data_IF_340541528285
#
_entry.id   IF_340541528285
#
_cell.length_a   1.000
_cell.length_b   1.000
_cell.length_c   1.000
_cell.angle_alpha   90.00
_cell.angle_beta   90.00
_cell.angle_gamma   90.00
#
_symmetry.space_group_name_H-M   'P 1'
#
loop_
_entity.id
_entity.type
_entity.pdbx_description
1 polymer ?
#
# COMPACT_ATOMS: atom_id res chain seq x y z
N UNK A 1 -42.10 -78.84 -18.19
CA UNK A 1 -41.94 -78.81 -16.62
C UNK A 1 -41.86 -79.54 -15.73
N UNK A 2 -40.70 -79.00 -15.02
CA UNK A 2 -40.08 -79.51 -13.49
C UNK A 2 -40.22 -78.49 -12.72
N UNK A 3 -41.10 -78.27 -11.18
CA UNK A 3 -40.69 -78.25 -10.23
C UNK A 3 -39.98 -78.66 -8.98
N UNK A 4 -38.93 -77.96 -8.91
CA UNK A 4 -38.22 -78.22 -7.63
C UNK A 4 -37.09 -76.68 -6.93
N UNK A 5 -38.63 -75.77 -6.32
CA UNK A 5 -38.13 -76.48 -4.66
C UNK A 5 -37.01 -76.09 -4.22
N UNK A 6 -36.90 -74.94 -4.09
CA UNK A 6 -36.81 -74.19 -2.10
C UNK A 6 -35.75 -75.73 -1.37
N UNK A 7 -34.44 -75.30 -1.47
CA UNK A 7 -33.33 -75.84 -0.60
C UNK A 7 -32.20 -75.72 -0.55
N UNK A 8 -31.82 -74.23 -0.44
CA UNK A 8 -29.78 -74.16 0.16
C UNK A 8 -30.57 -72.86 1.14
N UNK A 9 -30.56 -72.91 1.77
CA UNK A 9 -30.20 -72.00 2.75
C UNK A 9 -29.32 -72.51 3.89
N UNK A 10 -27.92 -71.97 3.25
CA UNK A 10 -26.75 -72.07 3.79
C UNK A 10 -25.92 -70.40 3.60
N UNK A 11 -25.43 -69.90 4.91
CA UNK A 11 -24.43 -69.30 5.05
C UNK A 11 -23.83 -68.41 4.23
N UNK A 12 -24.01 -66.79 4.15
CA UNK A 12 -23.31 -65.66 3.85
C UNK A 12 -23.85 -64.68 4.03
N UNK A 13 -23.35 -64.23 5.47
CA UNK A 13 -23.58 -63.42 6.39
C UNK A 13 -22.17 -62.56 6.37
N UNK A 14 -22.21 -62.00 5.27
CA UNK A 14 -20.81 -60.59 5.06
C UNK A 14 -21.21 -59.39 5.48
N UNK A 15 -21.08 -59.22 7.32
CA UNK A 15 -21.00 -58.17 7.57
C UNK A 15 -19.94 -56.95 6.39
N UNK A 16 -20.75 -55.82 5.50
CA UNK A 16 -19.98 -55.13 4.72
C UNK A 16 -19.56 -54.23 6.29
N UNK A 17 -18.17 -54.30 6.57
CA UNK A 17 -17.12 -53.56 6.82
C UNK A 17 -16.86 -52.28 6.13
N UNK A 18 -17.81 -51.35 6.12
CA UNK A 18 -16.74 -49.50 5.42
C UNK A 18 -16.23 -49.27 6.19
N UNK A 19 -14.79 -49.79 6.08
CA UNK A 19 -13.27 -48.39 6.09
C UNK A 19 -14.13 -47.29 5.77
N UNK A 20 -14.10 -46.36 6.48
CA UNK A 20 -14.33 -45.00 6.43
C UNK A 20 -12.69 -44.73 6.07
N UNK A 21 -11.91 -44.38 4.82
CA UNK A 21 -10.76 -44.22 4.90
C UNK A 21 -10.90 -42.40 4.82
N UNK A 22 -10.77 -41.82 6.52
CA UNK A 22 -10.49 -40.63 6.76
C UNK A 22 -9.45 -40.01 5.55
N UNK A 23 -9.27 -39.78 4.77
CA UNK A 23 -8.38 -38.72 3.96
C UNK A 23 -7.60 -37.63 5.03
N UNK A 24 -6.62 -37.72 5.22
CA UNK A 24 -6.17 -36.33 5.90
C UNK A 24 -5.93 -35.44 5.03
N UNK A 25 -6.91 -34.41 5.55
CA UNK A 25 -6.88 -32.59 5.12
C UNK A 25 -5.62 -33.07 5.01
N UNK A 26 -4.96 -32.96 3.78
CA UNK A 26 -3.69 -31.85 3.76
C UNK A 26 -3.90 -30.68 3.55
N UNK A 27 -3.47 -29.39 4.55
CA UNK A 27 -3.79 -28.58 5.04
C UNK A 27 -2.36 -28.15 4.56
N UNK A 28 -2.35 -27.55 3.27
CA UNK A 28 -1.60 -26.91 2.49
C UNK A 28 -1.60 -25.28 3.19
N UNK A 29 -1.22 -26.14 4.38
CA UNK A 29 -0.23 -24.45 5.02
C UNK A 29 1.03 -24.04 4.33
N UNK A 30 0.66 -23.11 3.31
CA UNK A 30 1.68 -22.36 2.87
C UNK A 30 2.21 -21.71 3.83
N UNK A 31 2.81 -21.62 4.58
CA UNK A 31 3.15 -20.85 5.60
C UNK A 31 3.58 -19.70 4.65
N UNK A 32 2.79 -18.31 4.68
CA UNK A 32 2.67 -17.15 4.44
C UNK A 32 3.88 -16.61 4.97
N UNK A 33 5.34 -17.02 4.79
CA UNK A 33 6.08 -16.22 5.53
C UNK A 33 6.00 -14.36 5.03
N UNK A 34 5.39 -13.96 5.57
CA UNK A 34 5.54 -12.46 5.63
C UNK A 34 6.67 -11.95 5.94
N UNK A 35 7.32 -11.73 4.74
CA UNK A 35 8.80 -10.92 4.69
C UNK A 35 8.69 -10.23 5.61
N UNK A 36 9.80 -9.29 5.75
CA UNK A 36 9.71 -8.02 6.93
C UNK A 36 9.28 -7.17 5.45
N UNK A 37 8.32 -6.10 5.88
CA UNK A 37 8.22 -4.91 4.68
C UNK A 37 8.92 -4.28 5.40
N UNK A 38 10.36 -4.46 4.69
CA UNK A 38 11.16 -3.01 4.51
C UNK A 38 10.07 -1.85 3.69
N UNK A 39 10.58 -0.81 5.11
CA UNK A 39 9.54 0.78 4.52
C UNK A 39 10.23 0.91 3.59
N UNK A 40 10.22 0.91 2.71
CA UNK A 40 10.63 1.47 1.34
C UNK A 40 10.58 2.66 1.55
N UNK A 41 11.33 3.67 1.97
CA UNK A 41 11.84 4.80 2.13
C UNK A 41 11.52 5.60 0.51
N UNK A 42 10.41 5.89 -0.03
CA UNK A 42 10.36 6.80 -1.26
C UNK A 42 10.98 8.20 -1.09
N UNK A 43 11.76 8.61 -1.71
CA UNK A 43 11.88 9.99 -1.77
C UNK A 43 11.99 10.69 -2.76
N UNK A 44 10.57 11.33 -3.76
CA UNK A 44 10.36 12.06 -4.68
C UNK A 44 11.42 13.28 -5.05
N UNK A 45 11.43 13.81 -6.06
CA UNK A 45 11.93 14.65 -6.71
C UNK A 45 11.03 15.97 -6.39
N UNK A 46 11.29 17.06 -5.85
CA UNK A 46 10.36 18.39 -5.78
C UNK A 46 10.76 19.09 -7.01
N UNK A 47 8.97 19.27 -7.79
CA UNK A 47 9.67 19.23 -9.36
C UNK A 47 9.67 20.88 -9.06
N UNK A 48 8.02 21.75 -8.15
CA UNK A 48 8.32 22.51 -7.84
C UNK A 48 7.20 22.58 -6.13
N UNK A 49 7.85 23.64 -5.53
CA UNK A 49 8.43 24.89 -5.74
C UNK A 49 10.32 24.42 -6.07
N UNK A 50 11.08 25.59 -7.00
CA UNK A 50 12.26 25.31 -7.22
C UNK A 50 12.83 26.06 -5.84
N UNK A 51 14.12 25.74 -5.69
CA UNK A 51 15.34 26.71 -5.10
C UNK A 51 15.03 28.34 -4.95
N UNK A 52 14.80 29.16 -3.85
CA UNK A 52 14.96 30.38 -4.38
C UNK A 52 13.01 30.65 -4.97
N UNK A 53 12.22 30.14 -4.72
CA UNK A 53 11.28 30.20 -4.85
C UNK A 53 10.89 30.83 -3.78
N UNK A 54 10.05 32.44 -3.99
CA UNK A 54 9.32 32.55 -2.43
C UNK A 54 7.85 32.75 -2.81
N UNK A 55 7.01 32.48 -2.23
CA UNK A 55 5.53 32.66 -1.90
C UNK A 55 5.47 33.92 -1.23
N UNK A 56 4.68 34.54 -2.04
CA UNK A 56 4.32 35.59 -1.50
C UNK A 56 2.94 35.26 -0.30
N UNK A 57 3.00 35.92 0.89
CA UNK A 57 1.85 35.26 1.82
C UNK A 57 0.54 36.55 1.42
N UNK A 58 -0.46 35.86 1.48
CA UNK A 58 -1.66 36.51 0.64
C UNK A 58 -2.21 36.17 -0.38
N UNK A 59 -1.40 35.21 -1.57
CA UNK A 59 -1.76 34.71 -2.60
C UNK A 59 -2.64 33.42 -2.31
N UNK A 60 -3.70 33.59 -3.07
CA UNK A 60 -5.11 32.78 -3.27
C UNK A 60 -4.68 31.39 -3.23
N UNK A 61 -3.45 30.85 -4.41
CA UNK A 61 -3.20 29.82 -3.85
C UNK A 61 -1.80 29.51 -4.25
N UNK A 62 -1.07 28.61 -4.20
CA UNK A 62 0.01 27.77 -3.56
C UNK A 62 0.00 26.32 -4.45
N UNK A 63 1.20 26.02 -5.30
CA UNK A 63 0.94 24.54 -5.47
C UNK A 63 2.36 23.73 -5.05
N UNK A 64 2.72 22.75 -4.91
CA UNK A 64 3.61 21.92 -4.54
C UNK A 64 3.51 20.76 -6.04
N UNK A 65 4.56 20.24 -6.56
CA UNK A 65 4.76 19.15 -7.25
C UNK A 65 5.54 18.04 -7.17
N UNK A 66 6.11 17.00 -6.96
CA UNK A 66 7.15 15.92 -6.64
C UNK A 66 6.55 14.93 -8.15
N UNK A 67 8.06 14.21 -8.03
CA UNK A 67 7.83 13.04 -8.72
C UNK A 67 8.89 12.69 -9.37
N UNK A 68 8.84 12.10 -10.27
CA UNK A 68 10.43 12.03 -11.16
C UNK A 68 10.80 13.01 -12.06
N UNK A 69 11.57 13.88 -11.60
CA UNK A 69 12.01 14.83 -12.87
C UNK A 69 13.11 14.00 -14.18
N UNK A 70 12.62 13.52 -15.23
CA UNK A 70 13.50 13.06 -15.44
C UNK A 70 14.72 13.55 -16.04
N UNK A 71 15.78 13.30 -15.74
CA UNK A 71 17.20 13.30 -16.25
C UNK A 71 17.35 11.73 -16.92
N UNK A 72 18.10 12.29 -18.42
CA UNK A 72 16.91 12.60 -19.54
C UNK A 72 16.31 11.55 -19.84
N UNK A 73 14.99 11.74 -20.78
CA UNK A 73 14.20 10.65 -21.18
C UNK A 73 13.31 9.73 -20.74
N UNK A 74 12.60 10.51 -19.80
CA UNK A 74 10.81 9.91 -19.84
C UNK A 74 10.07 10.69 -20.08
N UNK A 75 9.25 10.13 -21.07
CA UNK A 75 7.52 10.41 -21.59
C UNK A 75 7.15 10.62 -20.52
N UNK A 76 6.15 11.41 -20.72
CA UNK A 76 5.27 12.06 -19.92
C UNK A 76 3.83 11.56 -19.05
N UNK A 77 3.86 9.88 -19.81
CA UNK A 77 2.64 8.54 -19.60
C UNK A 77 3.21 7.71 -19.07
N UNK A 78 4.76 7.96 -18.23
CA UNK A 78 5.52 6.92 -17.21
C UNK A 78 4.59 7.32 -15.93
N UNK A 79 4.20 5.95 -15.06
CA UNK A 79 3.39 6.20 -13.86
C UNK A 79 5.03 6.81 -12.86
N UNK A 80 4.08 7.97 -11.84
CA UNK A 80 5.08 8.12 -10.64
C UNK A 80 5.48 6.99 -9.80
N UNK A 81 6.95 6.93 -9.63
CA UNK A 81 7.86 5.84 -9.37
C UNK A 81 7.31 5.38 -7.81
N UNK A 82 6.10 5.41 -7.42
CA UNK A 82 5.63 4.95 -6.39
C UNK A 82 5.92 3.54 -5.87
N UNK A 83 6.40 2.90 -4.93
CA UNK A 83 6.40 1.72 -4.04
C UNK A 83 4.83 1.30 -4.20
N UNK A 84 4.61 -0.15 -4.12
CA UNK A 84 3.06 -0.50 -4.12
C UNK A 84 3.13 -0.33 -2.81
N UNK A 85 3.82 -0.50 -1.42
CA UNK A 85 3.40 -0.37 -0.46
C UNK A 85 2.71 1.02 0.04
N UNK A 86 3.20 1.99 -0.71
CA UNK A 86 3.20 3.22 -0.81
C UNK A 86 2.41 3.95 -1.19
N UNK A 87 1.44 3.39 -2.33
CA UNK A 87 0.34 4.05 -3.56
C UNK A 87 -0.76 4.72 -1.89
N UNK A 88 -1.15 4.37 -1.33
CA UNK A 88 -2.40 4.34 -0.39
C UNK A 88 -1.79 5.49 0.92
N UNK A 89 -0.59 5.72 0.57
CA UNK A 89 -0.65 6.61 1.55
C UNK A 89 -0.86 8.64 1.14
N UNK A 90 -0.93 9.00 2.79
CA UNK A 90 -1.48 10.27 2.40
C UNK A 90 -0.48 11.11 2.75
N UNK A 91 -0.02 12.49 2.21
CA UNK A 91 1.05 13.64 2.32
C UNK A 91 0.80 14.60 3.38
N UNK A 92 1.66 15.33 4.23
CA UNK A 92 1.72 16.80 5.07
C UNK A 92 2.84 17.49 4.43
N UNK A 93 2.20 18.82 3.84
CA UNK A 93 3.03 20.27 3.88
C UNK A 93 3.50 20.32 5.30
N UNK A 94 4.52 20.62 5.29
CA UNK A 94 4.56 21.95 6.82
C UNK A 94 5.86 23.02 6.37
N UNK A 95 5.61 23.72 6.93
CA UNK A 95 6.96 24.66 6.94
C UNK A 95 7.86 24.52 7.76
N UNK A 96 9.13 25.05 7.51
CA UNK A 96 10.12 25.35 8.55
C UNK A 96 10.33 27.03 8.87
N UNK A 97 10.77 26.96 9.74
CA UNK A 97 10.94 28.02 10.52
C UNK A 97 12.21 28.17 11.39
N UNK A 98 13.03 29.21 11.50
CA UNK A 98 13.93 29.93 12.56
C UNK A 98 13.47 30.50 13.62
N UNK A 99 13.94 29.62 14.76
CA UNK A 99 13.56 30.62 15.97
C UNK A 99 14.24 31.35 15.89
N UNK A 100 13.69 32.52 16.80
CA UNK A 100 15.32 33.67 17.28
C UNK A 100 15.61 33.45 17.85
N UNK A 101 16.11 32.69 18.76
CA UNK A 101 16.81 31.94 19.58
C UNK A 101 17.66 30.77 19.14
N UNK A 102 17.18 30.53 18.23
CA UNK A 102 18.04 29.47 17.28
C UNK A 102 17.91 29.74 15.83
N UNK A 103 19.32 30.36 14.77
CA UNK A 103 19.35 30.89 14.09
C UNK A 103 20.10 29.38 13.53
N UNK A 104 20.27 28.62 13.77
CA UNK A 104 21.07 27.38 13.22
C UNK A 104 20.48 26.29 12.84
N UNK A 105 19.11 26.36 13.91
CA UNK A 105 18.40 24.94 13.38
C UNK A 105 17.07 25.32 12.69
N UNK A 106 16.78 24.46 11.55
CA UNK A 106 15.29 25.06 11.09
C UNK A 106 14.56 24.26 11.85
N UNK A 107 13.09 24.70 12.42
CA UNK A 107 12.37 23.83 13.34
C UNK A 107 11.27 23.20 12.18
N UNK A 108 10.42 22.51 12.24
CA UNK A 108 9.00 22.56 11.78
C UNK A 108 7.50 22.64 12.17
N UNK A 109 6.89 23.26 11.82
CA UNK A 109 5.86 23.97 12.12
C UNK A 109 4.40 22.94 12.21
N UNK A 110 4.61 21.70 13.19
CA UNK A 110 4.12 20.54 12.55
C UNK A 110 2.38 20.93 13.59
N UNK A 111 2.22 22.42 13.97
CA UNK A 111 0.53 22.31 14.58
C UNK A 111 0.05 22.82 14.01
N UNK A 112 0.41 23.24 12.60
CA UNK A 112 -0.27 24.43 11.34
C UNK A 112 0.43 24.36 10.35
N UNK A 113 0.28 22.49 9.53
CA UNK A 113 0.27 22.06 8.39
C UNK A 113 0.05 23.01 7.42
N UNK A 114 0.57 23.30 5.95
CA UNK A 114 0.15 24.54 4.98
C UNK A 114 -0.76 23.35 4.04
N UNK A 115 -0.54 22.21 4.09
CA UNK A 115 -1.61 21.31 3.31
C UNK A 115 -1.69 19.55 4.08
N UNK A 116 -2.61 18.77 4.48
CA UNK A 116 -2.50 17.69 4.66
C UNK A 116 -3.52 16.66 3.97
N UNK A 117 -3.49 15.36 4.06
CA UNK A 117 -4.57 14.07 3.57
C UNK A 117 -4.78 14.20 1.87
N UNK A 118 -3.26 14.45 1.12
CA UNK A 118 -3.93 14.77 -0.24
C UNK A 118 -3.24 13.26 0.12
N UNK A 119 -3.72 12.28 -1.39
CA UNK A 119 -2.87 11.44 -1.77
C UNK A 119 -2.17 11.65 -2.66
N UNK A 120 -0.41 10.63 -2.44
CA UNK A 120 0.78 10.79 -2.68
C UNK A 120 1.08 10.62 -4.03
N UNK A 121 -0.18 9.89 -4.40
CA UNK A 121 0.01 9.61 -5.89
C UNK A 121 -0.43 10.46 -6.77
N UNK A 122 -0.91 11.71 -6.60
CA UNK A 122 -1.51 13.25 -7.11
C UNK A 122 -0.05 13.32 -8.07
N UNK A 123 1.26 13.48 -7.61
CA UNK A 123 2.33 14.05 -7.67
C UNK A 123 2.06 15.58 -7.47
N UNK A 124 0.85 16.02 -7.01
CA UNK A 124 0.53 17.42 -7.01
C UNK A 124 -0.13 17.89 -5.92
N UNK A 125 -0.30 18.80 -4.94
CA UNK A 125 -1.34 19.78 -4.36
C UNK A 125 -1.50 21.12 -4.53
N UNK A 126 -2.46 21.78 -4.05
CA UNK A 126 -2.51 22.86 -4.05
C UNK A 126 -3.28 23.35 -2.61
N UNK A 127 -2.98 24.63 -2.45
CA UNK A 127 -3.56 25.01 -0.95
C UNK A 127 -3.54 26.46 -1.08
N UNK A 128 -4.11 27.31 0.06
CA UNK A 128 -4.57 28.19 -0.03
C UNK A 128 -3.87 29.23 1.53
N UNK A 129 -2.96 28.77 2.17
CA UNK A 129 -2.84 29.47 3.27
C UNK A 129 -1.55 28.72 3.59
N UNK A 130 -0.66 30.14 3.46
CA UNK A 130 0.75 30.66 4.58
C UNK A 130 -0.09 31.61 5.28
N UNK A 131 0.16 31.35 6.92
CA UNK A 131 -0.45 31.78 8.38
C UNK A 131 1.06 32.76 8.40
#
# INVERSE_FOLDING_TARGET
>A
MSFTALFSLFLVLIAQLRLVSSSPIQANAQAVVLSREELEVWSPSIIYPKGGEVWQVGQTVYNMTWGKHPYPYRPWDEPIDIPYQARNNTGVIMLGYLDGNDTENEHLDWQKPVASGFPITDGFVRFHHLA
#
